data_IF_405616887678
#
_entry.id   IF_405616887678
#
_cell.length_a   1.000
_cell.length_b   1.000
_cell.length_c   1.000
_cell.angle_alpha   90.00
_cell.angle_beta   90.00
_cell.angle_gamma   90.00
#
_symmetry.space_group_name_H-M   'P 1'
#
loop_
_entity.id
_entity.type
_entity.pdbx_description
1 polymer ?
#
# COMPACT_ATOMS: atom_id res chain seq x y z
N UNK A 1 21.11 -3.31 7.04
CA UNK A 1 21.04 -3.81 5.43
C UNK A 1 22.32 -4.97 5.96
N UNK A 2 21.88 -6.11 4.75
CA UNK A 2 23.13 -7.30 5.26
C UNK A 2 23.76 -7.25 3.19
N UNK A 3 24.73 -7.75 2.87
CA UNK A 3 25.12 -7.62 1.71
C UNK A 3 25.39 -9.04 1.56
N UNK A 4 24.60 -9.90 0.53
CA UNK A 4 24.83 -11.32 0.10
C UNK A 4 26.10 -11.50 -0.91
N UNK A 5 25.32 -11.05 -1.65
CA UNK A 5 26.97 -11.22 -2.99
C UNK A 5 27.71 -9.79 -2.87
N UNK A 6 28.72 -9.73 -4.18
CA UNK A 6 29.32 -8.90 -4.85
C UNK A 6 29.39 -9.69 -6.35
N UNK A 7 28.37 -8.89 -6.81
CA UNK A 7 28.55 -9.28 -8.58
C UNK A 7 28.78 -7.94 -9.41
N UNK A 8 29.61 -8.44 -10.97
CA UNK A 8 29.83 -7.28 -11.83
C UNK A 8 28.57 -6.69 -12.09
N UNK A 9 28.58 -5.81 -12.50
CA UNK A 9 27.61 -4.60 -13.22
C UNK A 9 27.00 -5.08 -14.41
N UNK A 10 26.00 -5.21 -14.37
CA UNK A 10 25.35 -5.41 -15.66
C UNK A 10 24.54 -3.90 -16.44
N UNK A 11 25.18 -4.31 -17.61
CA UNK A 11 25.54 -2.62 -18.08
C UNK A 11 23.95 -2.62 -19.02
N UNK A 12 23.44 -3.40 -19.52
CA UNK A 12 22.07 -3.38 -19.08
C UNK A 12 20.77 -2.68 -18.39
N UNK A 13 21.17 -2.05 -17.09
CA UNK A 13 20.40 -2.06 -16.10
C UNK A 13 20.83 -0.54 -15.44
N UNK A 14 20.02 0.29 -15.22
CA UNK A 14 20.24 1.47 -14.66
C UNK A 14 19.72 1.29 -13.27
N UNK A 15 20.58 1.81 -12.21
CA UNK A 15 20.70 1.36 -10.66
C UNK A 15 20.34 2.64 -9.96
N UNK A 16 19.72 2.54 -8.96
CA UNK A 16 19.63 1.29 -7.94
C UNK A 16 18.18 0.39 -8.66
N UNK A 17 18.29 -1.33 -8.52
CA UNK A 17 17.11 -1.51 -9.59
C UNK A 17 16.53 -3.01 -8.70
N UNK A 18 15.62 -2.96 -8.09
CA UNK A 18 14.62 -4.63 -7.19
C UNK A 18 14.99 -5.26 -7.73
N UNK A 19 15.83 -6.63 -7.63
CA UNK A 19 15.93 -8.09 -7.97
C UNK A 19 14.53 -8.46 -7.51
N UNK A 20 14.25 -8.28 -6.19
CA UNK A 20 13.08 -9.44 -5.67
C UNK A 20 12.32 -8.28 -4.42
N UNK A 21 11.17 -9.10 -4.05
CA UNK A 21 10.59 -8.46 -2.56
C UNK A 21 8.81 -9.12 -2.33
N UNK A 22 8.92 -9.00 -1.40
CA UNK A 22 6.84 -9.38 -1.29
C UNK A 22 6.48 -8.51 -0.11
N UNK A 23 5.12 -8.11 -0.85
CA UNK A 23 4.11 -7.62 0.16
C UNK A 23 4.81 -6.03 0.07
N UNK A 24 3.58 -4.98 0.39
CA UNK A 24 4.08 -3.58 0.39
C UNK A 24 4.90 -3.31 1.54
N UNK A 25 5.04 -2.24 1.39
CA UNK A 25 5.76 -1.55 2.82
C UNK A 25 4.84 -0.98 3.19
N UNK A 26 4.75 -1.23 4.93
CA UNK A 26 4.19 -0.43 5.80
C UNK A 26 3.56 0.59 5.54
N UNK A 27 2.46 1.10 5.85
CA UNK A 27 1.74 2.57 6.15
C UNK A 27 2.62 3.42 6.89
N UNK A 28 2.96 4.63 6.01
CA UNK A 28 3.14 5.44 6.92
C UNK A 28 2.43 6.02 8.21
N UNK A 29 3.20 5.91 9.71
CA UNK A 29 2.20 6.24 10.67
C UNK A 29 1.53 4.94 10.91
N UNK A 30 1.89 3.49 10.74
CA UNK A 30 1.19 2.53 11.28
C UNK A 30 0.93 2.15 12.62
N UNK A 31 1.67 3.03 13.22
CA UNK A 31 2.00 2.86 15.17
C UNK A 31 2.97 1.93 15.45
N UNK A 32 3.81 1.63 14.56
CA UNK A 32 4.95 0.49 14.44
C UNK A 32 4.43 -0.81 14.79
N UNK A 33 5.23 -1.91 15.32
CA UNK A 33 5.43 -3.43 14.48
C UNK A 33 3.44 -4.22 15.19
N UNK A 34 3.43 -3.73 16.66
CA UNK A 34 2.49 -3.92 17.32
C UNK A 34 1.45 -3.79 17.11
N UNK A 35 1.44 -2.07 16.49
CA UNK A 35 -0.06 -1.94 16.04
C UNK A 35 -0.47 -2.04 14.97
N UNK A 36 0.52 -2.58 13.91
CA UNK A 36 0.23 -2.83 12.99
C UNK A 36 -0.35 -4.78 12.96
N UNK A 37 0.19 -5.18 13.41
CA UNK A 37 -0.44 -6.90 13.49
C UNK A 37 -1.88 -6.58 14.11
N UNK A 38 -1.69 -5.51 15.64
CA UNK A 38 -3.30 -5.59 15.98
C UNK A 38 -4.36 -5.24 14.76
N UNK A 39 -3.88 -4.17 14.03
CA UNK A 39 -4.95 -4.13 13.09
C UNK A 39 -5.05 -4.82 11.76
N UNK A 40 -3.80 -5.51 11.46
CA UNK A 40 -4.44 -6.37 10.68
C UNK A 40 -5.42 -7.20 10.60
N UNK A 41 -4.85 -8.17 11.96
CA UNK A 41 -5.45 -9.30 12.69
C UNK A 41 -7.66 -9.27 12.67
N UNK A 42 -7.65 -7.35 12.74
CA UNK A 42 -8.90 -6.52 12.59
C UNK A 42 -9.68 -6.49 11.68
N UNK A 43 -8.40 -5.98 11.34
CA UNK A 43 -9.44 -5.18 9.67
C UNK A 43 -10.10 -6.08 8.55
N UNK A 44 -9.94 -7.65 8.75
CA UNK A 44 -11.91 -8.35 8.39
C UNK A 44 -12.61 -8.18 8.80
N UNK A 45 -12.60 -7.56 9.77
CA UNK A 45 -13.78 -7.91 10.69
C UNK A 45 -14.92 -6.39 10.67
N UNK A 46 -13.68 -5.67 10.77
CA UNK A 46 -13.67 -4.46 10.49
C UNK A 46 -14.71 -3.78 8.86
N UNK A 47 -13.84 -4.23 8.14
CA UNK A 47 -14.65 -4.17 6.73
C UNK A 47 -16.20 -4.86 6.59
N UNK A 48 -16.36 -6.04 7.34
CA UNK A 48 -17.19 -6.38 7.50
C UNK A 48 -18.35 -5.72 7.97
N UNK A 49 -17.92 -5.23 9.06
CA UNK A 49 -18.99 -4.01 9.95
C UNK A 49 -19.16 -3.10 9.13
N UNK A 50 -18.28 -2.13 8.47
CA UNK A 50 -18.32 -0.71 8.06
C UNK A 50 -19.18 -1.43 6.69
N UNK A 51 -19.54 -2.40 5.98
CA UNK A 51 -20.27 -2.78 4.87
C UNK A 51 -21.60 -2.74 5.18
N UNK A 52 -22.11 -3.89 6.46
CA UNK A 52 -22.98 -3.74 7.11
C UNK A 52 -23.97 -2.65 7.23
N UNK A 53 -23.07 -1.33 7.74
CA UNK A 53 -23.35 0.28 7.67
C UNK A 53 -23.84 0.49 6.77
N UNK A 54 -23.05 0.58 5.96
CA UNK A 54 -23.27 0.97 4.68
C UNK A 54 -24.54 0.68 4.03
N UNK A 55 -24.85 -0.62 3.82
CA UNK A 55 -26.15 -1.39 3.49
C UNK A 55 -27.64 -0.74 4.39
N UNK A 56 -27.07 -1.11 5.71
CA UNK A 56 -28.34 -0.10 6.55
C UNK A 56 -28.35 1.59 6.07
N UNK A 57 -28.15 2.15 5.97
CA UNK A 57 -27.43 3.30 5.58
C UNK A 57 -28.33 3.93 4.32
N UNK A 58 -27.51 3.04 3.12
CA UNK A 58 -28.37 2.86 2.29
C UNK A 58 -30.04 2.89 2.35
N UNK A 59 -30.04 1.36 2.84
CA UNK A 59 -32.01 1.00 2.52
C UNK A 59 -32.48 1.89 3.27
N UNK A 60 -32.04 2.91 4.43
CA UNK A 60 -32.88 4.04 5.05
C UNK A 60 -32.60 5.34 4.03
N UNK A 61 -32.19 5.04 3.45
CA UNK A 61 -31.77 6.44 1.91
C UNK A 61 -31.46 7.96 2.53
N UNK A 62 -29.97 7.34 3.36
CA UNK A 62 -29.08 8.13 3.94
C UNK A 62 -27.94 8.24 3.17
N UNK A 63 -28.08 8.55 1.95
CA UNK A 63 -26.88 9.05 1.43
C UNK A 63 -25.71 9.96 1.73
N UNK A 64 -26.12 10.90 2.82
CA UNK A 64 -25.25 11.72 3.51
C UNK A 64 -23.57 10.90 4.27
N UNK A 65 -24.81 9.83 5.05
CA UNK A 65 -23.91 8.55 5.93
C UNK A 65 -23.23 7.82 5.02
N UNK A 66 -23.99 7.32 4.01
CA UNK A 66 -23.38 6.18 2.81
C UNK A 66 -22.25 6.79 2.14
N UNK A 67 -21.85 8.17 2.14
CA UNK A 67 -20.98 9.13 1.47
C UNK A 67 -19.24 9.02 2.62
N UNK A 68 -20.08 9.48 4.12
CA UNK A 68 -18.90 9.76 4.82
C UNK A 68 -18.11 8.10 5.02
N UNK A 69 -18.98 6.99 4.95
CA UNK A 69 -18.50 5.63 5.44
C UNK A 69 -17.75 4.84 3.92
N UNK A 70 -18.21 5.74 3.19
CA UNK A 70 -17.42 5.35 1.65
C UNK A 70 -15.69 6.19 1.68
N UNK A 71 -15.79 6.96 2.49
CA UNK A 71 -14.60 7.88 2.99
C UNK A 71 -13.66 6.99 3.96
N UNK A 72 -14.52 6.26 5.40
CA UNK A 72 -13.47 5.34 5.69
C UNK A 72 -13.12 4.20 4.92
N UNK A 73 -13.84 3.66 4.00
CA UNK A 73 -13.32 2.11 3.54
C UNK A 73 -12.09 2.62 2.43
N UNK A 74 -11.97 4.27 1.80
CA UNK A 74 -10.89 4.57 1.15
C UNK A 74 -9.61 4.18 2.38
N UNK A 75 -10.18 4.80 3.20
CA UNK A 75 -8.74 4.96 4.56
C UNK A 75 -8.28 3.59 4.43
N UNK A 76 -8.85 2.13 4.12
CA UNK A 76 -8.33 1.45 4.25
C UNK A 76 -8.11 0.25 3.42
N UNK A 77 -8.28 1.11 1.90
CA UNK A 77 -7.87 0.64 1.00
C UNK A 77 -6.01 0.29 1.07
N UNK A 78 -5.10 0.98 1.70
CA UNK A 78 -3.53 0.98 1.33
C UNK A 78 -3.63 -0.20 2.76
N UNK A 79 -3.81 -0.59 3.69
CA UNK A 79 -4.18 -1.92 4.37
C UNK A 79 -4.67 -3.53 3.87
N UNK A 80 -6.02 -2.91 2.39
CA UNK A 80 -6.16 -4.20 2.11
C UNK A 80 -5.15 -4.21 0.86
N UNK A 81 -4.48 -3.57 0.39
CA UNK A 81 -3.58 -3.75 -0.53
C UNK A 81 -1.79 -3.99 -0.19
N UNK A 82 -1.69 -4.45 1.10
CA UNK A 82 -0.49 -4.97 1.61
C UNK A 82 0.21 -6.12 0.85
N UNK A 83 -0.74 -7.19 0.92
CA UNK A 83 0.03 -8.53 0.73
C UNK A 83 0.32 -8.51 -1.19
N UNK A 84 0.07 -7.13 -1.63
CA UNK A 84 1.12 -7.14 -3.51
C UNK A 84 2.09 -6.34 -3.33
N UNK A 85 3.04 -7.16 -4.29
CA UNK A 85 4.03 -5.96 -4.41
C UNK A 85 4.51 -5.97 -6.21
N UNK A 86 4.48 -4.63 -6.44
CA UNK A 86 4.53 -4.51 -8.28
C UNK A 86 6.32 -4.03 -8.24
N UNK A 87 7.13 -4.90 -8.69
CA UNK A 87 8.43 -4.94 -9.06
C UNK A 87 8.63 -4.07 -9.94
N UNK A 88 7.67 -4.40 -11.38
CA UNK A 88 7.62 -3.23 -12.10
C UNK A 88 7.16 -1.64 -12.18
N UNK A 89 6.34 -1.29 -11.10
CA UNK A 89 6.06 -0.21 -10.91
C UNK A 89 7.17 0.22 -9.73
N UNK A 90 7.81 -0.33 -8.91
CA UNK A 90 8.95 0.24 -8.41
C UNK A 90 10.04 0.40 -9.23
N UNK A 91 10.52 -0.45 -9.92
CA UNK A 91 11.66 -0.05 -11.10
C UNK A 91 11.58 0.72 -12.24
N UNK A 92 10.50 1.51 -12.33
CA UNK A 92 10.01 2.33 -13.12
C UNK A 92 9.75 3.54 -12.31
N UNK A 93 9.55 3.42 -11.26
CA UNK A 93 10.03 4.66 -10.16
C UNK A 93 11.42 5.00 -10.28
N UNK A 94 12.34 3.78 -9.49
CA UNK A 94 13.60 3.80 -9.35
C UNK A 94 14.24 4.46 -10.62
N UNK A 95 14.24 4.13 -11.72
CA UNK A 95 14.37 4.55 -12.99
C UNK A 95 14.17 6.57 -13.16
N UNK A 96 12.88 6.65 -12.61
CA UNK A 96 12.81 8.43 -12.48
C UNK A 96 13.68 8.81 -11.53
N UNK A 97 14.11 7.89 -10.67
CA UNK A 97 14.31 9.17 -9.31
C UNK A 97 15.84 9.23 -9.92
N UNK A 98 16.65 8.18 -10.27
CA UNK A 98 18.22 7.95 -11.03
C UNK A 98 18.20 9.26 -12.23
N UNK A 99 16.61 9.00 -13.19
CA UNK A 99 17.29 10.70 -14.16
C UNK A 99 16.58 11.28 -13.83
N UNK A 100 16.26 11.70 -12.13
CA UNK A 100 16.18 12.96 -11.70
C UNK A 100 15.25 13.68 -12.44
N UNK A 101 13.82 13.16 -13.52
CA UNK A 101 13.07 13.10 -13.57
C UNK A 101 11.98 13.58 -12.38
N UNK A 102 11.25 14.89 -12.29
CA UNK A 102 10.53 15.63 -11.88
C UNK A 102 9.46 15.09 -11.53
N UNK A 103 8.36 14.06 -12.29
CA UNK A 103 7.48 12.71 -12.15
C UNK A 103 7.77 11.95 -11.33
N UNK A 104 9.04 11.52 -10.49
CA UNK A 104 9.34 11.03 -9.08
C UNK A 104 9.08 11.74 -8.44
N UNK A 105 8.83 12.48 -8.02
CA UNK A 105 8.40 13.69 -6.90
C UNK A 105 6.84 13.72 -6.40
N UNK A 106 5.97 12.92 -7.36
CA UNK A 106 4.22 13.15 -7.40
C UNK A 106 4.12 11.38 -7.59
#
# INVERSE_FOLDING_TARGET
MRIEARLAQDEKRTYPYCIGGKRRALPEECGGPLAFIVRRDTLSLYVADLLEVIQDDWAAGDFGAVRDRSEDLEALQEWLGLDEFDRRALNRRLRQYTAHDEAWRC
#
